data_IF_337531142345
#
_entry.id   IF_337531142345
#
_cell.length_a   1.000
_cell.length_b   1.000
_cell.length_c   1.000
_cell.angle_alpha   90.00
_cell.angle_beta   90.00
_cell.angle_gamma   90.00
#
_symmetry.space_group_name_H-M   'P 1'
#
loop_
_entity.id
_entity.type
_entity.pdbx_description
1 polymer ?
#
# COMPACT_ATOMS: atom_id res chain seq x y z
N UNK A 1 9.90 28.39 -22.39
CA UNK A 1 9.21 29.75 -21.65
C UNK A 1 7.33 29.21 -23.05
N UNK A 2 7.42 28.27 -23.69
CA UNK A 2 6.81 28.09 -24.59
C UNK A 2 5.26 27.89 -23.81
N UNK A 3 4.95 27.63 -22.47
CA UNK A 3 3.77 27.82 -21.43
C UNK A 3 3.89 29.48 -20.55
N UNK A 4 4.53 30.49 -20.55
CA UNK A 4 4.54 31.59 -20.52
C UNK A 4 4.95 31.65 -18.93
N UNK A 5 5.09 30.52 -17.89
CA UNK A 5 6.11 30.82 -16.94
C UNK A 5 7.10 31.00 -16.92
N UNK A 6 7.60 31.59 -15.85
CA UNK A 6 9.22 32.12 -15.38
C UNK A 6 9.22 31.78 -14.15
N UNK A 7 10.48 31.47 -13.79
CA UNK A 7 11.03 31.11 -12.43
C UNK A 7 12.03 32.23 -12.11
N UNK A 8 11.46 32.26 -10.91
CA UNK A 8 11.36 33.62 -10.05
C UNK A 8 11.74 33.46 -8.92
N UNK A 9 12.10 34.41 -8.11
CA UNK A 9 12.64 34.81 -6.44
C UNK A 9 11.44 33.79 -5.40
N UNK A 10 10.21 33.93 -6.08
CA UNK A 10 9.17 33.47 -5.75
C UNK A 10 8.97 31.75 -5.95
N UNK A 11 9.72 30.79 -6.49
CA UNK A 11 9.61 29.98 -7.47
C UNK A 11 10.29 28.80 -6.15
N UNK A 12 9.81 28.05 -5.55
CA UNK A 12 10.01 27.03 -5.02
C UNK A 12 10.52 25.70 -5.96
N UNK A 13 11.33 24.88 -5.08
CA UNK A 13 11.18 23.82 -5.88
C UNK A 13 11.09 22.55 -5.12
N UNK A 14 11.12 21.44 -5.99
CA UNK A 14 11.09 20.29 -4.78
C UNK A 14 12.73 19.62 -4.42
N UNK A 15 12.85 20.41 -3.46
CA UNK A 15 14.61 20.24 -3.19
C UNK A 15 14.67 18.60 -2.59
N UNK A 16 13.61 18.13 -2.07
CA UNK A 16 13.91 16.31 -1.93
C UNK A 16 13.50 15.58 -2.90
N UNK A 17 13.80 15.96 -4.33
CA UNK A 17 13.30 15.22 -5.05
C UNK A 17 14.24 15.29 -6.83
N UNK A 18 15.25 16.72 -6.52
CA UNK A 18 16.43 17.09 -6.79
C UNK A 18 17.95 16.52 -6.61
N UNK A 19 18.33 16.24 -7.81
CA UNK A 19 19.68 16.31 -7.43
C UNK A 19 19.97 17.73 -7.51
N UNK A 20 21.82 17.67 -6.82
CA UNK A 20 22.08 18.94 -6.54
C UNK A 20 22.34 19.44 -7.63
N UNK A 21 22.93 18.55 -8.70
CA UNK A 21 23.06 19.28 -10.31
C UNK A 21 21.82 19.95 -10.98
N UNK A 22 20.71 19.47 -10.74
CA UNK A 22 19.25 19.88 -11.51
C UNK A 22 18.86 20.74 -10.51
N UNK A 23 18.69 20.83 -9.28
CA UNK A 23 18.84 22.15 -8.84
C UNK A 23 19.93 23.52 -8.90
N UNK A 24 20.98 23.10 -9.08
CA UNK A 24 21.70 24.24 -9.58
C UNK A 24 21.35 24.47 -10.97
N UNK A 25 21.33 23.73 -11.64
CA UNK A 25 20.77 23.81 -12.95
C UNK A 25 19.87 24.97 -13.19
N UNK A 26 18.42 24.36 -12.77
CA UNK A 26 17.50 24.96 -12.57
C UNK A 26 17.40 26.66 -11.94
N UNK A 27 17.98 26.90 -10.69
CA UNK A 27 18.20 27.99 -10.14
C UNK A 27 18.99 28.96 -11.03
N UNK A 28 19.79 28.59 -11.70
CA UNK A 28 20.47 29.39 -12.79
C UNK A 28 19.13 30.05 -13.76
N UNK A 29 17.75 29.40 -14.06
CA UNK A 29 17.19 30.06 -14.79
C UNK A 29 16.48 31.28 -14.18
N UNK A 30 16.77 31.18 -12.97
CA UNK A 30 15.68 32.74 -12.72
C UNK A 30 17.24 33.43 -11.93
N UNK A 31 17.76 34.81 -12.95
CA UNK A 31 18.54 35.64 -12.22
C UNK A 31 18.26 36.47 -11.19
N UNK A 32 17.23 36.31 -10.81
CA UNK A 32 16.96 36.62 -8.95
C UNK A 32 16.93 35.65 -8.16
N UNK A 33 17.70 34.36 -8.36
CA UNK A 33 17.68 33.20 -7.91
C UNK A 33 16.22 32.57 -7.22
N UNK A 34 16.33 31.76 -6.51
CA UNK A 34 14.67 30.61 -6.41
C UNK A 34 14.43 30.85 -4.77
N UNK A 35 13.28 30.25 -4.50
CA UNK A 35 12.79 30.65 -3.10
C UNK A 35 13.77 29.56 -1.99
N UNK A 36 14.49 29.60 -1.01
CA UNK A 36 14.65 29.03 0.18
C UNK A 36 14.28 27.33 0.56
N UNK A 37 12.94 28.02 0.17
CA UNK A 37 11.60 27.17 0.60
C UNK A 37 11.84 25.97 -0.04
N UNK A 38 11.32 24.40 0.50
CA UNK A 38 10.89 23.20 -0.25
C UNK A 38 9.63 22.90 -0.54
N UNK A 39 9.40 23.25 -2.08
CA UNK A 39 7.89 22.90 -3.02
C UNK A 39 7.77 21.39 -2.04
N UNK A 40 8.63 20.39 -1.94
CA UNK A 40 8.03 19.02 -2.06
C UNK A 40 6.84 18.84 -1.07
N UNK A 41 6.96 19.45 0.43
CA UNK A 41 6.16 18.95 1.36
C UNK A 41 4.93 19.80 1.31
N UNK A 42 4.89 21.08 0.56
CA UNK A 42 3.83 22.01 0.53
C UNK A 42 2.64 20.81 -1.05
N UNK A 43 3.65 20.72 -1.85
CA UNK A 43 2.77 19.64 -2.95
C UNK A 43 2.34 18.51 -2.95
N UNK A 44 3.14 17.56 -1.33
CA UNK A 44 2.41 16.29 -0.69
C UNK A 44 1.42 16.69 -0.11
N UNK A 45 1.38 17.45 0.27
CA UNK A 45 0.12 18.01 1.35
C UNK A 45 -1.45 18.33 0.51
N UNK A 46 -1.13 19.36 -0.70
CA UNK A 46 -1.87 19.44 -1.87
C UNK A 46 -2.38 17.76 -2.45
N UNK A 47 -1.96 17.10 -2.65
CA UNK A 47 -2.25 15.42 -3.28
C UNK A 47 -2.86 14.99 -2.37
N UNK A 48 -2.81 15.11 -0.91
CA UNK A 48 -3.68 14.35 -0.02
C UNK A 48 -5.37 14.55 -0.17
N UNK A 49 -5.62 15.37 -0.27
CA UNK A 49 -7.03 15.71 -1.11
C UNK A 49 -7.37 15.59 -1.96
N UNK A 50 -8.06 14.67 -3.08
CA UNK A 50 -7.98 14.65 -4.28
C UNK A 50 -9.08 15.66 -5.01
N UNK A 51 -9.29 15.74 -6.40
CA UNK A 51 -10.63 16.69 -7.12
C UNK A 51 -11.40 15.72 -6.98
N UNK A 52 -12.94 15.73 -7.61
CA UNK A 52 -13.66 14.79 -8.29
C UNK A 52 -12.71 14.30 -9.57
N UNK A 53 -12.09 14.78 -10.29
CA UNK A 53 -11.05 14.08 -11.90
C UNK A 53 -10.52 13.42 -11.55
N UNK A 54 -10.00 13.42 -9.69
CA UNK A 54 -8.58 12.49 -9.45
C UNK A 54 -9.56 11.18 -8.91
N UNK A 55 -10.63 11.45 -8.07
CA UNK A 55 -11.20 10.29 -7.44
C UNK A 55 -11.93 9.53 -8.60
N UNK A 56 -12.03 9.78 -9.53
CA UNK A 56 -12.97 9.01 -10.55
C UNK A 56 -11.72 8.16 -11.41
N UNK A 57 -10.76 8.63 -11.18
CA UNK A 57 -9.58 7.72 -12.13
C UNK A 57 -8.93 6.63 -10.95
N UNK A 58 -8.93 7.03 -10.08
CA UNK A 58 -9.08 6.17 -8.86
C UNK A 58 -9.89 5.17 -8.41
N UNK A 59 -11.17 5.00 -8.59
CA UNK A 59 -12.67 4.72 -8.51
C UNK A 59 -11.61 3.74 -9.58
N UNK A 60 -11.44 3.83 -11.29
CA UNK A 60 -11.56 3.42 -12.21
C UNK A 60 -10.32 2.45 -12.24
N UNK A 61 -9.44 2.68 -11.17
CA UNK A 61 -8.25 1.81 -11.17
C UNK A 61 -8.46 0.89 -10.08
N UNK A 62 -9.21 1.27 -8.91
CA UNK A 62 -9.44 -0.02 -8.12
C UNK A 62 -10.56 -1.16 -8.78
N UNK A 63 -11.56 -0.59 -9.40
CA UNK A 63 -12.56 -1.53 -9.93
C UNK A 63 -11.38 -2.61 -10.85
N UNK A 64 -10.66 -2.67 -11.96
CA UNK A 64 -9.85 -2.96 -12.66
C UNK A 64 -8.78 -3.89 -11.83
N UNK A 65 -8.67 -3.11 -10.46
CA UNK A 65 -7.48 -3.92 -9.72
C UNK A 65 -7.87 -5.14 -9.09
N UNK A 66 -9.63 -5.03 -8.42
CA UNK A 66 -10.51 -5.81 -7.87
C UNK A 66 -10.54 -7.34 -8.57
N UNK A 67 -10.92 -6.88 -10.04
CA UNK A 67 -11.02 -8.00 -11.30
C UNK A 67 -9.67 -9.36 -10.85
N UNK A 68 -8.43 -8.60 -10.49
CA UNK A 68 -7.55 -9.65 -10.70
C UNK A 68 -7.40 -10.63 -9.48
N UNK A 69 -7.67 -9.82 -7.90
CA UNK A 69 -8.21 -10.84 -7.02
C UNK A 69 -9.50 -11.83 -6.95
N UNK A 70 -10.27 -11.52 -8.20
CA UNK A 70 -11.75 -12.40 -8.48
C UNK A 70 -11.04 -13.31 -9.25
N UNK A 71 -9.71 -13.06 -9.91
CA UNK A 71 -9.32 -14.66 -10.89
C UNK A 71 -7.99 -15.10 -10.49
N UNK A 72 -7.70 -15.04 -8.98
CA UNK A 72 -6.27 -14.95 -8.18
C UNK A 72 -6.56 -16.46 -8.26
N UNK A 73 -7.00 -16.74 -7.46
CA UNK A 73 -7.29 -18.56 -7.20
C UNK A 73 -7.59 -19.21 -8.65
N UNK A 74 -7.92 -18.85 -9.45
CA UNK A 74 -7.58 -19.92 -10.98
C UNK A 74 -6.57 -19.85 -11.33
N UNK A 75 -5.75 -19.10 -10.70
CA UNK A 75 -4.33 -18.84 -11.35
C UNK A 75 -3.14 -19.55 -10.95
N UNK A 76 -3.26 -19.70 -9.78
CA UNK A 76 -2.79 -20.58 -8.86
C UNK A 76 -2.83 -22.27 -9.19
N UNK A 77 -1.74 -23.14 -9.31
CA UNK A 77 -1.32 -24.33 -9.88
C UNK A 77 -0.42 -25.15 -8.30
N UNK A 78 -0.94 -26.35 -8.00
CA UNK A 78 -0.33 -26.57 -6.71
C UNK A 78 1.21 -27.19 -7.18
N UNK A 79 1.58 -26.81 -6.31
CA UNK A 79 3.26 -26.83 -6.37
C UNK A 79 4.31 -25.99 -7.16
N UNK A 80 3.09 -24.61 -7.20
CA UNK A 80 3.48 -23.17 -7.87
C UNK A 80 4.60 -22.39 -6.48
N UNK A 81 5.96 -21.90 -6.79
CA UNK A 81 6.33 -20.93 -6.16
C UNK A 81 5.52 -19.20 -6.03
N UNK A 82 5.56 -18.71 -5.02
CA UNK A 82 5.10 -17.30 -4.84
C UNK A 82 5.42 -16.12 -5.96
N UNK A 83 6.93 -16.45 -6.63
CA UNK A 83 7.19 -15.83 -7.94
C UNK A 83 6.29 -15.99 -9.15
N UNK A 84 6.76 -17.53 -8.99
CA UNK A 84 5.84 -18.10 -10.47
C UNK A 84 4.32 -17.78 -10.32
N UNK A 85 3.07 -17.81 -9.01
CA UNK A 85 2.13 -17.46 -9.05
C UNK A 85 1.90 -15.69 -9.38
N UNK A 86 2.97 -15.23 -8.40
CA UNK A 86 3.53 -13.56 -9.26
C UNK A 86 3.18 -13.43 -10.38
N UNK A 87 3.94 -13.69 -10.90
CA UNK A 87 4.24 -14.03 -12.60
C UNK A 87 2.93 -13.96 -13.29
N UNK A 88 2.13 -15.10 -12.77
CA UNK A 88 0.88 -15.43 -14.23
C UNK A 88 -0.23 -14.21 -13.12
N UNK A 89 -0.17 -13.22 -11.72
CA UNK A 89 -1.29 -12.56 -11.73
C UNK A 89 -0.60 -10.65 -12.37
N UNK A 90 0.52 -10.73 -12.69
CA UNK A 90 1.29 -9.58 -13.23
C UNK A 90 0.96 -9.92 -14.40
N UNK A 91 0.96 -11.05 -15.57
CA UNK A 91 0.20 -11.24 -17.06
C UNK A 91 -1.30 -10.99 -17.20
N UNK A 92 -2.27 -11.43 -16.27
CA UNK A 92 -3.53 -10.68 -15.98
C UNK A 92 -3.51 -9.44 -16.06
N UNK A 93 -2.79 -8.71 -15.03
CA UNK A 93 -2.65 -7.30 -15.05
C UNK A 93 -2.08 -6.47 -16.43
N UNK A 94 -1.38 -6.91 -16.92
CA UNK A 94 -0.71 -6.39 -18.21
C UNK A 94 -1.82 -6.36 -19.11
N UNK A 95 -2.41 -7.66 -19.27
CA UNK A 95 -3.55 -7.86 -20.68
C UNK A 95 -4.88 -6.58 -19.98
N UNK A 96 -5.02 -6.41 -18.92
CA UNK A 96 -5.91 -5.67 -18.58
C UNK A 96 -5.69 -3.77 -18.69
N UNK A 97 -3.75 -3.60 -18.91
CA UNK A 97 -3.87 -2.57 -19.15
C UNK A 97 -2.73 -1.90 -17.89
N UNK A 98 -2.51 -2.82 -16.75
CA UNK A 98 -1.19 -2.47 -16.11
C UNK A 98 -0.14 -2.00 -16.72
N UNK A 99 1.04 -1.24 -16.64
CA UNK A 99 2.00 -0.73 -16.85
C UNK A 99 3.02 -1.29 -16.30
N UNK A 100 3.06 -2.10 -15.32
CA UNK A 100 3.66 -2.98 -15.01
C UNK A 100 5.08 -2.81 -14.14
N UNK A 101 4.67 -1.51 -13.18
CA UNK A 101 5.25 -0.94 -11.95
C UNK A 101 4.70 -0.04 -11.62
N UNK A 102 4.82 0.36 -10.17
CA UNK A 102 3.91 1.40 -9.38
C UNK A 102 4.87 2.42 -9.11
N UNK A 103 4.65 3.75 -8.26
CA UNK A 103 5.80 4.55 -7.74
C UNK A 103 5.67 4.76 -6.38
N UNK A 104 6.87 4.77 -5.72
CA UNK A 104 6.83 4.93 -4.19
C UNK A 104 7.36 6.75 -3.85
N UNK A 105 6.84 6.97 -2.79
CA UNK A 105 7.18 7.95 -2.34
C UNK A 105 8.86 8.13 -1.97
N UNK A 106 9.67 9.31 -2.28
CA UNK A 106 11.16 9.19 -2.17
C UNK A 106 11.92 9.10 -3.22
N UNK A 107 13.22 9.03 -3.19
CA UNK A 107 14.52 9.13 -4.14
C UNK A 107 14.00 8.01 -5.70
N UNK A 108 13.11 8.42 -5.99
CA UNK A 108 12.94 7.66 -7.53
C UNK A 108 12.09 6.54 -7.73
N UNK A 109 11.78 5.56 -6.07
CA UNK A 109 11.70 4.32 -6.68
C UNK A 109 10.53 3.66 -7.61
N UNK A 110 10.76 3.13 -8.14
CA UNK A 110 9.54 2.15 -8.98
C UNK A 110 9.98 0.85 -8.88
N UNK A 111 9.17 -0.32 -8.36
CA UNK A 111 8.57 -1.17 -8.01
C UNK A 111 7.65 -1.72 -9.08
N UNK A 112 7.94 -3.34 -8.76
CA UNK A 112 6.84 -4.22 -9.96
C UNK A 112 5.62 -4.45 -8.95
N UNK A 113 4.92 -4.59 -9.72
CA UNK A 113 3.21 -4.96 -9.22
C UNK A 113 3.20 -5.30 -7.46
N UNK A 114 4.15 -5.55 -6.72
CA UNK A 114 3.82 -5.33 -5.20
C UNK A 114 4.81 -7.23 -4.80
N UNK A 115 3.94 -7.39 -3.76
CA UNK A 115 4.47 -8.82 -2.88
C UNK A 115 3.57 -9.54 -2.80
N UNK A 116 3.85 -11.13 -3.27
CA UNK A 116 3.60 -12.06 -3.45
C UNK A 116 3.97 -13.11 -2.32
N UNK A 117 3.61 -13.57 -1.21
CA UNK A 117 4.84 -13.87 0.04
C UNK A 117 3.92 -14.58 0.35
N UNK A 118 4.57 -15.97 0.01
CA UNK A 118 4.14 -17.12 1.18
C UNK A 118 4.85 -17.90 2.45
N UNK A 119 4.27 -18.29 3.33
CA UNK A 119 4.52 -18.68 4.58
C UNK A 119 5.72 -17.87 5.07
N UNK A 120 6.80 -18.22 6.09
CA UNK A 120 7.62 -17.62 6.64
C UNK A 120 8.44 -16.25 5.99
N UNK A 121 8.11 -16.33 4.52
CA UNK A 121 9.17 -15.57 3.71
C UNK A 121 8.30 -14.12 4.22
N UNK A 122 7.44 -13.88 4.72
CA UNK A 122 6.41 -12.77 5.47
C UNK A 122 7.03 -12.62 6.65
N UNK A 123 8.04 -13.24 7.45
CA UNK A 123 8.55 -12.73 8.38
C UNK A 123 9.71 -12.26 8.59
N UNK A 124 10.38 -11.85 7.09
CA UNK A 124 11.79 -11.50 6.96
C UNK A 124 11.57 -9.66 6.94
N UNK A 125 12.29 -9.47 7.47
CA UNK A 125 12.54 -7.50 7.57
C UNK A 125 12.78 -7.30 5.72
N UNK A 126 12.48 -6.65 5.75
CA UNK A 126 12.71 -5.44 4.19
C UNK A 126 13.59 -4.98 4.42
N UNK A 127 14.68 -4.42 3.25
CA UNK A 127 15.20 -2.98 2.98
C UNK A 127 14.44 -1.87 3.25
N UNK A 128 13.48 -1.74 2.47
CA UNK A 128 12.57 -0.68 2.21
C UNK A 128 11.34 -0.66 3.48
N UNK A 129 10.73 0.84 3.15
CA UNK A 129 9.44 1.09 4.22
C UNK A 129 8.27 -0.05 3.50
N UNK A 130 8.30 -0.73 3.49
CA UNK A 130 7.22 -1.89 3.31
C UNK A 130 6.32 -2.63 4.70
N UNK A 131 5.70 -3.17 4.80
CA UNK A 131 4.70 -3.14 5.89
C UNK A 131 5.16 -4.62 5.55
N UNK A 132 5.07 -5.49 4.83
CA UNK A 132 5.75 -6.91 4.51
C UNK A 132 6.19 -6.92 3.16
N UNK A 133 7.51 -7.24 3.70
CA UNK A 133 8.50 -7.45 2.23
C UNK A 133 9.26 -7.97 2.00
N UNK A 134 9.32 -9.51 2.81
CA UNK A 134 9.99 -10.46 2.08
C UNK A 134 11.65 -10.71 1.75
N UNK A 135 12.11 -11.70 1.37
CA UNK A 135 13.40 -12.07 1.25
C UNK A 135 13.85 -11.14 -0.20
N UNK A 136 12.58 -11.32 -1.49
CA UNK A 136 12.89 -11.39 -2.61
C UNK A 136 14.18 -12.19 -3.39
N UNK A 137 14.56 -11.68 -4.47
CA UNK A 137 15.51 -12.42 -5.59
C UNK A 137 16.43 -11.43 -5.39
N UNK A 138 17.77 -12.09 -5.84
CA UNK A 138 19.02 -11.23 -5.89
C UNK A 138 19.36 -10.26 -6.82
N UNK A 139 17.86 -9.60 -7.99
CA UNK A 139 18.16 -8.49 -8.52
C UNK A 139 16.85 -7.60 -7.62
N UNK A 140 16.35 -8.13 -6.79
CA UNK A 140 15.26 -7.52 -6.98
C UNK A 140 14.89 -7.92 -4.83
N UNK A 141 15.33 -7.53 -4.08
CA UNK A 141 15.22 -7.94 -2.35
C UNK A 141 13.89 -7.49 -1.67
N UNK A 142 12.92 -7.91 -2.49
CA UNK A 142 11.43 -7.56 -2.13
C UNK A 142 10.60 -8.23 -2.64
N UNK A 143 9.47 -9.30 -1.69
CA UNK A 143 8.64 -9.97 -1.93
C UNK A 143 8.72 -10.97 -1.96
N UNK A 144 8.14 -11.90 -3.46
CA UNK A 144 8.37 -13.22 -3.42
C UNK A 144 10.08 -13.43 -3.93
N UNK A 145 10.11 -14.53 -3.20
CA UNK A 145 11.74 -15.47 -3.18
C UNK A 145 11.66 -16.54 -4.14
N UNK A 146 10.64 -16.99 -4.20
CA UNK A 146 10.96 -18.28 -5.15
C UNK A 146 10.28 -19.48 -4.08
N UNK A 147 9.61 -19.72 -2.93
CA UNK A 147 9.46 -20.06 -2.08
C UNK A 147 8.13 -20.79 -2.29
N UNK A 148 8.27 -22.35 -2.41
CA UNK A 148 7.04 -23.19 -3.10
C UNK A 148 6.35 -22.93 -1.49
N UNK A 149 4.90 -22.85 -2.73
CA UNK A 149 3.90 -22.74 -1.57
C UNK A 149 3.21 -24.02 -0.91
N UNK A 150 3.20 -24.37 -0.26
CA UNK A 150 2.54 -25.48 0.77
C UNK A 150 1.37 -25.36 1.63
N UNK A 151 0.93 -26.68 1.89
CA UNK A 151 -0.31 -27.32 2.90
C UNK A 151 -0.05 -26.20 3.83
N UNK A 152 -0.58 -25.80 4.61
CA UNK A 152 0.09 -25.33 5.85
C UNK A 152 0.26 -23.95 5.71
N UNK A 153 0.25 -22.81 4.93
CA UNK A 153 0.96 -22.15 4.84
C UNK A 153 0.11 -20.68 4.24
N UNK A 154 -0.24 -19.29 4.69
CA UNK A 154 -1.10 -18.57 3.82
C UNK A 154 0.16 -17.88 2.78
N UNK A 155 -0.43 -17.53 2.19
CA UNK A 155 0.13 -16.15 0.55
C UNK A 155 -0.26 -15.14 1.11
N UNK A 156 0.35 -14.42 1.03
CA UNK A 156 -0.52 -12.98 0.84
C UNK A 156 0.03 -12.35 -0.43
N UNK A 157 -1.08 -11.68 -0.83
CA UNK A 157 -1.36 -10.82 -2.42
C UNK A 157 -1.97 -9.76 -2.12
N UNK A 158 -0.57 -9.10 -2.21
CA UNK A 158 -0.11 -7.42 -1.98
C UNK A 158 0.29 -6.14 -3.47
N UNK A 159 -1.29 -5.61 -3.96
CA UNK A 159 -0.35 -5.48 -5.34
C UNK A 159 -0.83 -4.36 -5.32
N UNK A 160 -0.09 -3.66 -6.27
CA UNK A 160 -0.04 -1.86 -6.24
C UNK A 160 -1.36 -2.08 -7.83
N UNK A 161 -2.42 -1.50 -8.13
CA UNK A 161 -3.06 -1.42 -9.38
C UNK A 161 -2.59 -0.02 -9.79
N UNK A 162 -2.05 0.01 -11.14
CA UNK A 162 -1.65 1.24 -12.12
C UNK A 162 -2.22 1.27 -12.98
N UNK A 163 -3.58 1.26 -13.70
CA UNK A 163 -4.41 1.36 -14.59
C UNK A 163 -4.88 3.06 -15.39
N UNK A 164 -4.59 3.23 -14.57
CA UNK A 164 -4.47 5.15 -14.92
C UNK A 164 -3.58 6.07 -14.78
N UNK A 165 -3.30 7.35 -14.39
CA UNK A 165 -2.15 7.70 -13.80
C UNK A 165 -2.56 8.01 -12.38
N UNK A 166 -3.27 7.31 -11.42
CA UNK A 166 -3.48 7.11 -10.12
C UNK A 166 -3.50 5.91 -10.04
N UNK A 167 -3.21 6.10 -8.67
CA UNK A 167 -2.81 3.98 -7.74
C UNK A 167 -3.94 3.68 -7.28
N UNK A 168 -4.37 2.59 -6.43
CA UNK A 168 -5.25 1.84 -6.18
C UNK A 168 -3.85 0.53 -5.08
N UNK A 169 -4.44 0.33 -4.17
CA UNK A 169 -3.65 -0.56 -2.77
C UNK A 169 -4.80 -1.38 -2.48
N UNK A 170 -4.31 -2.79 -2.56
CA UNK A 170 -5.03 -3.61 -2.04
C UNK A 170 -4.33 -4.74 -1.99
N UNK A 171 -4.42 -5.94 -0.51
CA UNK A 171 -4.12 -7.21 -0.11
C UNK A 171 -5.12 -8.30 0.44
N UNK A 172 -4.74 -9.20 -0.36
CA UNK A 172 -5.76 -10.76 -0.05
C UNK A 172 -4.83 -11.43 0.45
N UNK A 173 -5.41 -12.62 1.44
CA UNK A 173 -5.01 -13.75 1.88
C UNK A 173 -5.12 -14.83 1.58
N UNK A 174 -4.65 -15.94 0.50
CA UNK A 174 -5.21 -16.93 0.52
C UNK A 174 -3.96 -17.99 1.26
N UNK A 175 -4.54 -19.71 0.92
CA UNK A 175 -3.80 -20.63 2.05
C UNK A 175 -3.81 -21.79 1.22
N UNK A 176 -3.07 -22.59 1.07
CA UNK A 176 -3.12 -24.22 0.83
C UNK A 176 -3.36 -25.24 1.93
N UNK A 177 -4.06 -26.24 1.71
CA UNK A 177 -4.32 -27.55 2.93
C UNK A 177 -5.12 -26.48 3.76
N UNK A 178 -4.75 -26.87 5.19
CA UNK A 178 -5.10 -26.80 6.22
C UNK A 178 -4.49 -25.60 7.15
N UNK A 179 -5.04 -24.94 7.70
CA UNK A 179 -4.63 -23.68 8.61
C UNK A 179 -4.97 -24.05 9.94
N UNK A 180 -3.83 -23.53 11.06
CA UNK A 180 -4.44 -23.87 12.93
C UNK A 180 -5.70 -22.92 12.76
N UNK A 181 -6.39 -22.94 13.86
CA UNK A 181 -7.86 -22.19 13.92
C UNK A 181 -6.92 -20.33 14.60
N UNK A 182 -5.74 -20.32 14.92
CA UNK A 182 -5.16 -19.25 15.32
C UNK A 182 -4.94 -18.33 13.61
N UNK A 183 -4.80 -18.88 12.80
CA UNK A 183 -4.58 -18.36 11.63
C UNK A 183 -6.30 -17.59 11.23
N UNK A 184 -7.38 -17.96 11.76
CA UNK A 184 -8.75 -17.76 11.03
C UNK A 184 -8.73 -16.47 11.94
N UNK A 185 -8.33 -16.86 13.54
CA UNK A 185 -8.48 -16.09 14.21
C UNK A 185 -7.89 -14.20 14.15
N UNK A 186 -6.33 -14.85 13.56
CA UNK A 186 -5.65 -13.59 13.41
C UNK A 186 -6.19 -12.68 12.25
N UNK A 187 -6.44 -13.51 11.18
CA UNK A 187 -7.11 -12.64 10.08
C UNK A 187 -8.56 -12.19 10.43
N UNK A 188 -9.35 -12.61 11.57
CA UNK A 188 -10.32 -11.83 12.22
C UNK A 188 -10.16 -10.70 12.75
N UNK A 189 -8.87 -10.86 13.41
CA UNK A 189 -8.66 -9.54 14.04
C UNK A 189 -8.74 -8.34 13.00
N UNK A 190 -7.93 -8.27 12.02
CA UNK A 190 -7.72 -7.58 10.68
C UNK A 190 -8.93 -7.44 10.32
N UNK A 191 -10.05 -8.15 9.79
CA UNK A 191 -11.15 -7.81 9.28
C UNK A 191 -12.26 -6.48 10.42
N UNK A 192 -11.87 -6.97 11.45
CA UNK A 192 -12.63 -6.25 13.21
C UNK A 192 -11.54 -5.02 12.98
N UNK A 193 -10.53 -4.30 12.32
CA UNK A 193 -10.01 -3.21 12.35
C UNK A 193 -10.74 -2.85 11.71
N UNK A 194 -10.61 -3.42 9.93
CA UNK A 194 -11.47 -2.62 9.02
C UNK A 194 -13.04 -2.06 9.14
N UNK A 195 -13.74 -2.87 9.83
CA UNK A 195 -15.23 -3.19 10.23
C UNK A 195 -14.89 -1.41 11.21
N UNK A 196 -14.11 -1.43 12.29
CA UNK A 196 -14.21 -0.34 13.26
C UNK A 196 -13.92 0.51 12.51
N UNK A 197 -13.18 1.11 11.28
CA UNK A 197 -12.51 2.04 10.66
C UNK A 197 -13.52 2.61 9.60
N UNK A 198 -14.51 1.74 9.33
CA UNK A 198 -15.72 1.95 8.14
C UNK A 198 -16.81 2.85 9.45
N UNK A 199 -16.68 2.11 10.66
CA UNK A 199 -17.90 2.63 11.17
C UNK A 199 -17.35 4.24 11.88
N UNK A 200 -16.36 4.17 12.26
CA UNK A 200 -15.78 5.57 12.93
C UNK A 200 -15.11 6.84 12.07
N UNK A 201 -14.82 6.15 10.80
CA UNK A 201 -14.06 6.78 9.68
C UNK A 201 -15.17 8.26 8.83
N UNK A 202 -14.86 8.80 9.52
CA UNK A 202 -15.36 10.56 8.70
C UNK A 202 -14.65 11.45 8.96
N UNK A 203 -14.87 12.43 7.94
CA UNK A 203 -13.99 14.05 7.73
C UNK A 203 -14.06 14.18 9.43
N UNK A 204 -13.04 14.83 10.11
CA UNK A 204 -12.76 15.44 11.78
C UNK A 204 -12.22 14.26 12.47
N UNK A 205 -12.33 13.00 11.67
CA UNK A 205 -11.49 11.72 13.05
C UNK A 205 -10.05 11.88 13.13
N UNK A 206 -9.45 11.63 14.04
CA UNK A 206 -7.82 11.76 14.45
C UNK A 206 -7.25 10.79 13.98
N UNK A 207 -6.39 10.76 12.64
CA UNK A 207 -5.32 9.97 12.01
C UNK A 207 -4.83 9.12 12.83
N UNK A 208 -4.48 9.86 13.84
CA UNK A 208 -3.85 9.15 14.87
C UNK A 208 -4.07 7.75 15.62
N UNK A 209 -5.33 8.04 16.04
CA UNK A 209 -6.34 6.89 16.81
C UNK A 209 -6.70 5.76 16.11
N UNK A 210 -6.39 5.87 14.39
CA UNK A 210 -6.65 4.52 13.60
C UNK A 210 -5.91 3.48 13.68
N UNK A 211 -3.83 3.92 13.87
CA UNK A 211 -3.08 2.92 14.56
C UNK A 211 -3.27 2.76 15.67
N UNK A 212 -3.51 3.75 16.78
CA UNK A 212 -3.89 3.31 18.12
C UNK A 212 -4.98 2.34 18.58
N UNK A 213 -5.52 2.56 17.97
CA UNK A 213 -7.00 1.41 17.86
C UNK A 213 -6.83 0.04 17.45
N UNK A 214 -6.03 -0.02 16.26
CA UNK A 214 -5.61 -1.29 16.33
C UNK A 214 -4.52 -1.45 16.84
N UNK A 215 -3.39 -0.91 17.43
CA UNK A 215 -2.56 -1.79 18.10
C UNK A 215 -3.34 -1.80 19.58
N UNK A 216 -4.07 -0.96 20.20
CA UNK A 216 -4.89 -1.69 20.93
C UNK A 216 -5.45 -3.32 20.88
N UNK A 217 -6.18 -3.08 20.08
CA UNK A 217 -6.87 -4.44 19.47
C UNK A 217 -5.79 -5.64 19.50
N UNK A 218 -4.75 -5.63 19.06
CA UNK A 218 -3.59 -6.31 18.51
C UNK A 218 -3.19 -6.86 19.94
N UNK A 219 -3.09 -5.77 21.16
CA UNK A 219 -2.70 -6.00 22.52
C UNK A 219 -3.63 -6.84 23.10
N UNK A 220 -5.03 -6.82 22.72
CA UNK A 220 -6.05 -7.26 23.96
C UNK A 220 -6.17 -8.65 23.23
N UNK A 221 -5.54 -8.84 22.01
CA UNK A 221 -5.54 -10.40 21.20
C UNK A 221 -4.44 -11.27 21.44
N UNK A 222 -3.60 -10.86 21.64
CA UNK A 222 -2.33 -10.83 22.24
C UNK A 222 -1.57 -11.31 21.24
N UNK A 223 -1.60 -10.40 20.17
CA UNK A 223 -0.59 -10.73 19.13
C UNK A 223 0.09 -9.47 18.63
N UNK A 224 -0.17 -8.33 19.36
CA UNK A 224 0.54 -6.81 19.41
C UNK A 224 2.26 -7.31 18.93
N UNK A 225 2.96 -8.78 19.41
CA UNK A 225 4.52 -9.11 18.83
C UNK A 225 4.43 -9.01 17.65
N UNK A 226 3.42 -9.62 16.72
CA UNK A 226 3.66 -9.88 15.20
C UNK A 226 2.94 -9.13 14.84
N UNK A 227 2.53 -7.97 15.24
CA UNK A 227 1.41 -6.96 14.40
C UNK A 227 2.35 -5.95 13.44
N UNK A 228 1.92 -5.73 12.38
CA UNK A 228 2.37 -5.16 11.53
C UNK A 228 3.69 -5.39 11.05
N UNK A 229 4.10 -6.72 11.28
CA UNK A 229 5.51 -7.64 11.03
C UNK A 229 5.99 -8.30 12.41
N UNK A 230 7.54 -9.16 11.94
CA UNK A 230 8.08 -9.64 12.75
C UNK A 230 9.07 -9.47 12.95
N UNK A 231 10.11 -9.69 12.30
CA UNK A 231 11.55 -9.51 12.12
C UNK A 231 11.50 -7.85 12.39
N UNK A 232 10.88 -6.78 12.30
CA UNK A 232 10.91 -5.48 11.61
C UNK A 232 9.32 -5.32 11.98
N UNK A 233 8.88 -4.04 12.25
CA UNK A 233 7.60 -4.17 12.66
C UNK A 233 7.24 -2.77 12.40
N UNK A 234 6.36 -2.37 11.43
CA UNK A 234 5.98 -1.43 10.50
C UNK A 234 5.15 -0.45 11.68
N UNK A 235 5.35 1.24 11.81
CA UNK A 235 4.93 1.76 13.43
C UNK A 235 3.73 2.47 12.47
N UNK A 236 3.12 1.76 11.74
CA UNK A 236 1.94 2.55 10.70
C UNK A 236 1.08 1.31 10.24
N UNK A 237 -0.44 1.61 9.94
CA UNK A 237 -1.31 0.74 9.24
C UNK A 237 -1.95 1.12 8.41
N UNK A 238 -1.26 2.08 7.87
CA UNK A 238 -1.81 2.46 6.22
C UNK A 238 -0.94 3.92 5.86
N UNK A 239 -1.71 4.13 4.56
CA UNK A 239 -1.03 5.59 3.90
C UNK A 239 -1.84 6.26 3.07
N UNK A 240 -1.71 7.49 2.17
CA UNK A 240 -2.40 7.91 0.95
C UNK A 240 -2.14 7.43 0.08
N UNK A 241 -3.21 7.50 -0.60
CA UNK A 241 -2.83 7.18 -2.18
C UNK A 241 -3.46 7.83 -3.07
N UNK A 242 -2.69 7.71 -4.59
CA UNK A 242 -2.92 8.85 -5.31
C UNK A 242 -1.92 8.35 -6.79
N UNK A 243 -1.25 9.62 -6.93
CA UNK A 243 0.05 9.47 -7.83
C UNK A 243 1.20 8.23 -7.84
N UNK A 244 1.51 8.57 -6.55
CA UNK A 244 2.18 7.04 -6.04
C UNK A 244 1.64 6.27 -4.20
N UNK A 245 2.06 5.37 -4.56
CA UNK A 245 1.22 4.21 -4.03
C UNK A 245 1.26 4.43 -2.44
N UNK A 246 2.14 5.31 -1.95
CA UNK A 246 2.65 6.19 -0.62
C UNK A 246 2.65 7.02 -0.36
N UNK A 247 1.01 7.92 -0.30
CA UNK A 247 1.05 9.68 -0.22
C UNK A 247 0.98 10.08 1.16
N UNK A 248 0.72 11.19 1.47
CA UNK A 248 0.34 11.68 2.98
C UNK A 248 -1.20 11.50 3.14
N UNK A 249 -1.54 11.21 3.84
CA UNK A 249 -0.84 11.06 5.31
C UNK A 249 -0.97 9.72 5.59
N UNK A 250 0.28 9.36 6.94
CA UNK A 250 0.31 8.41 7.22
C UNK A 250 -0.20 8.24 7.91
N UNK A 251 -0.88 6.79 8.29
CA UNK A 251 -1.75 6.33 9.53
C UNK A 251 -0.84 5.64 10.23
N UNK A 252 -0.27 6.63 11.52
CA UNK A 252 0.64 6.26 12.44
C UNK A 252 -0.03 7.18 13.86
N UNK A 253 0.19 6.36 15.07
CA UNK A 253 0.45 7.32 16.15
C UNK A 253 0.47 8.52 16.12
N UNK A 254 1.55 9.30 15.53
CA UNK A 254 1.85 10.42 15.66
C UNK A 254 1.42 11.10 15.31
N UNK A 255 0.41 11.24 14.10
CA UNK A 255 -0.08 12.00 13.05
C UNK A 255 -0.87 13.17 13.78
N UNK A 256 -0.60 14.11 13.26
CA UNK A 256 -0.78 15.14 13.53
C UNK A 256 -2.30 15.76 13.63
N UNK A 257 -2.88 15.01 12.38
CA UNK A 257 -3.98 15.54 11.52
C UNK A 257 -5.40 14.70 11.76
N UNK A 258 -6.06 15.07 11.23
CA UNK A 258 -7.82 13.92 10.74
C UNK A 258 -7.98 14.24 9.02
N UNK A 259 -8.64 13.07 9.14
CA UNK A 259 -9.47 12.83 7.89
C UNK A 259 -10.13 13.78 7.25
N UNK A 260 -10.06 14.26 6.28
CA UNK A 260 -10.44 15.30 5.05
C UNK A 260 -11.47 14.81 4.49
N UNK A 261 -12.98 15.46 3.74
CA UNK A 261 -13.32 14.63 2.42
C UNK A 261 -12.24 14.97 1.47
N UNK A 262 -12.87 13.78 0.30
CA UNK A 262 -11.53 13.47 -0.58
C UNK A 262 -10.08 12.98 -0.12
N UNK A 263 -9.77 12.67 0.61
CA UNK A 263 -8.54 11.77 1.10
C UNK A 263 -8.76 10.67 0.48
N UNK A 264 -8.09 9.32 0.50
CA UNK A 264 -7.96 7.93 -0.26
C UNK A 264 -6.23 7.91 0.63
N UNK A 265 -6.99 6.76 1.35
CA UNK A 265 -5.78 6.24 1.92
C UNK A 265 -6.37 4.78 1.68
N UNK A 266 -4.78 3.63 1.86
CA UNK A 266 -5.05 2.59 1.91
C UNK A 266 -4.75 2.30 3.16
N UNK A 267 -5.57 1.14 3.54
CA UNK A 267 -5.29 0.54 5.19
C UNK A 267 -5.70 -0.76 5.68
N UNK A 268 -4.39 -1.18 6.03
CA UNK A 268 -3.61 -2.79 5.68
C UNK A 268 -3.20 -3.10 7.04
N UNK A 269 -4.25 -3.52 8.04
CA UNK A 269 -3.60 -4.01 9.23
C UNK A 269 -3.51 -5.43 9.31
N UNK A 270 -2.07 -5.93 9.27
CA UNK A 270 -1.50 -7.43 8.95
C UNK A 270 -0.77 -7.94 9.96
N UNK A 271 -1.39 -9.22 10.44
CA UNK A 271 -0.89 -9.84 11.65
C UNK A 271 0.37 -10.88 10.91
N UNK A 272 2.00 -11.12 11.69
CA UNK A 272 2.64 -12.36 11.54
C UNK A 272 2.54 -13.76 11.99
N UNK A 273 2.09 -14.28 11.15
CA UNK A 273 1.70 -15.90 12.36
C UNK A 273 3.26 -16.77 11.83
N UNK A 274 3.95 -17.23 12.88
CA UNK A 274 5.26 -17.91 12.58
C UNK A 274 5.00 -19.39 11.94
N UNK A 275 5.57 -19.68 11.10
CA UNK A 275 5.33 -21.09 10.74
C UNK A 275 4.04 -21.31 9.54
N UNK A 276 3.14 -19.86 9.38
CA UNK A 276 2.12 -19.90 8.63
C UNK A 276 2.18 -18.98 7.70
N UNK A 277 2.56 -17.89 8.11
CA UNK A 277 3.08 -16.40 6.92
C UNK A 277 2.14 -14.75 7.34
N UNK A 278 1.71 -14.56 6.46
CA UNK A 278 0.96 -13.22 6.74
C UNK A 278 -0.55 -12.84 6.70
N UNK A 279 -1.47 -12.54 7.84
CA UNK A 279 -2.44 -12.62 7.81
C UNK A 279 -2.89 -11.74 7.90
N UNK A 280 -4.53 -11.31 7.06
CA UNK A 280 -5.17 -9.90 7.25
C UNK A 280 -5.60 -9.25 5.88
N UNK A 281 -6.11 -8.21 5.59
CA UNK A 281 -6.27 -7.35 4.53
C UNK A 281 -5.79 -6.14 4.21
N UNK A 282 -5.68 -5.31 2.96
CA UNK A 282 -6.05 -4.23 2.68
C UNK A 282 -7.06 -3.56 1.69
N UNK A 283 -7.21 -2.40 1.80
CA UNK A 283 -8.59 -1.73 1.27
C UNK A 283 -7.68 0.22 0.57
N UNK A 284 -8.38 0.34 -0.37
CA UNK A 284 -8.58 1.66 -0.53
C UNK A 284 -9.89 2.47 -0.37
N UNK A 285 -9.53 2.94 0.33
CA UNK A 285 -11.07 4.20 0.96
C UNK A 285 -10.80 5.59 0.61
N UNK A 286 -11.80 5.63 -0.14
CA UNK A 286 -12.43 7.58 0.14
C UNK A 286 -13.25 7.76 1.21
N UNK A 287 -13.03 8.89 1.86
CA UNK A 287 -12.93 9.61 2.96
C UNK A 287 -14.03 10.49 2.17
N UNK A 288 -16.06 10.15 2.75
CA UNK A 288 -16.65 11.04 1.90
C UNK A 288 -17.28 11.86 3.14
N UNK A 289 -18.14 13.00 3.11
CA UNK A 289 -18.58 13.63 3.92
C UNK A 289 -19.34 12.73 5.08
N UNK A 290 -19.97 11.84 4.90
CA UNK A 290 -20.48 10.97 5.81
C UNK A 290 -19.97 9.64 6.11
N UNK A 291 -18.93 9.45 5.75
CA UNK A 291 -18.39 8.43 6.21
C UNK A 291 -17.20 7.72 4.91
N UNK A 292 -16.47 6.72 5.07
CA UNK A 292 -15.69 5.80 4.33
C UNK A 292 -16.28 5.07 3.41
N UNK A 293 -16.11 4.96 1.70
CA UNK A 293 -16.45 4.21 0.93
C UNK A 293 -15.27 3.50 0.20
N UNK A 294 -15.64 2.26 0.41
CA UNK A 294 -14.48 1.05 -0.11
C UNK A 294 -14.61 1.15 -1.78
N UNK A 295 -13.09 1.37 -2.27
CA UNK A 295 -12.70 1.28 -3.51
C UNK A 295 -12.18 0.11 -4.04
N UNK A 296 -11.49 -0.75 -2.99
CA UNK A 296 -11.35 -2.06 -3.17
C UNK A 296 -12.16 -3.10 -2.93
N UNK A 297 -12.77 -4.18 -3.75
CA UNK A 297 -13.96 -4.51 -3.23
C UNK A 297 -14.21 -6.03 -3.58
N UNK A 298 -12.75 -7.03 -3.87
CA UNK A 298 -12.63 -8.40 -3.59
C UNK A 298 -12.92 -8.74 -2.22
N UNK A 299 -13.12 -10.23 -2.19
CA UNK A 299 -13.68 -11.04 -0.87
C UNK A 299 -12.33 -10.53 -0.53
N UNK A 300 -13.37 -10.56 1.36
CA UNK A 300 -12.17 -10.50 2.56
C UNK A 300 -11.93 -11.31 3.27
N UNK A 301 -12.39 -12.97 2.99
CA UNK A 301 -12.27 -13.81 3.82
C UNK A 301 -10.92 -14.67 3.07
N UNK A 302 -10.66 -15.52 4.31
CA UNK A 302 -9.52 -16.39 3.81
C UNK A 302 -9.98 -17.19 2.70
N UNK A 303 -9.19 -16.92 1.58
CA UNK A 303 -9.34 -17.96 0.29
C UNK A 303 -8.37 -19.64 0.05
N UNK A 304 -9.02 -20.30 0.17
CA UNK A 304 -8.38 -21.35 0.16
C UNK A 304 -7.82 -21.76 -1.80
N UNK A 305 -7.05 -22.12 -1.47
CA UNK A 305 -6.55 -22.48 -2.53
C UNK A 305 -6.50 -23.95 -3.04
N UNK A 306 -7.33 -24.29 -3.89
CA UNK A 306 -7.17 -26.10 -4.45
C UNK A 306 -6.00 -26.74 -5.86
#
# INVERSE_FOLDING_TARGET
>A
EPLGYRIDKGTALEKSYLTEVDYERLSKLSPSGVSSVDAGTLLRQVRMTKTPGEIRLIRETAARHSEIYEIAPQLYEPGMTDLEWQFALEYEMRKRGWVGLFRTFGTQMESFSGSVIAGDNASCASPYDFTMGGRGVASFPLGAAGHVIRPGESVMVDLAGDYTQYQSDCTRTYYVGTLPDEAFRCHEISLRMHEWLEEVGEPGFPIGEIYNHCLHLAEQFGVADHFMGDELRARYVGHGVGLEINELPILTGRWPGVLEEGMVIAFEPKIILPGVGALGIEDTYLVLPDGLECLTTPERTLVKLS
#
